data_IF_134714364361
#
_entry.id   IF_134714364361
#
_cell.length_a   1.000
_cell.length_b   1.000
_cell.length_c   1.000
_cell.angle_alpha   90.00
_cell.angle_beta   90.00
_cell.angle_gamma   90.00
#
_symmetry.space_group_name_H-M   'P 1'
#
loop_
_entity.id
_entity.type
_entity.pdbx_description
1 polymer ?
#
# COMPACT_ATOMS: atom_id res chain seq x y z
N UNK A 1 -6.35 -8.34 2.50
CA UNK A 1 -5.16 -8.84 2.93
C UNK A 1 -4.52 -9.51 2.03
N UNK A 2 -3.08 -10.28 2.25
CA UNK A 2 -2.06 -11.05 1.02
C UNK A 2 -2.87 -12.11 0.96
N UNK A 3 -3.57 -12.66 1.97
CA UNK A 3 -4.13 -14.35 2.02
C UNK A 3 -5.66 -13.81 0.77
N UNK A 4 -6.39 -13.22 0.77
CA UNK A 4 -7.38 -13.26 0.31
C UNK A 4 -7.31 -11.98 -1.30
N UNK A 5 -6.34 -11.26 -1.04
CA UNK A 5 -6.07 -11.14 -2.31
C UNK A 5 -5.29 -12.64 -3.54
N UNK A 6 -4.25 -13.35 -2.68
CA UNK A 6 -4.17 -14.76 -3.35
C UNK A 6 -5.22 -15.25 -3.81
N UNK A 7 -6.57 -15.60 -3.43
CA UNK A 7 -7.86 -16.30 -3.64
C UNK A 7 -8.58 -15.91 -4.45
N UNK A 8 -8.91 -14.43 -4.72
CA UNK A 8 -9.67 -13.71 -5.58
C UNK A 8 -8.54 -13.81 -7.11
N UNK A 9 -6.85 -13.77 -6.94
CA UNK A 9 -6.56 -14.20 -8.14
C UNK A 9 -6.47 -15.30 -8.40
N UNK A 10 -6.65 -16.33 -7.50
CA UNK A 10 -6.82 -17.86 -8.08
C UNK A 10 -7.76 -18.11 -8.78
N UNK A 11 -8.74 -17.40 -8.99
CA UNK A 11 -10.02 -17.34 -9.67
C UNK A 11 -9.90 -17.01 -11.24
N UNK A 12 -8.51 -16.65 -11.65
CA UNK A 12 -8.05 -16.50 -13.18
C UNK A 12 -8.97 -15.61 -14.01
N UNK A 13 -9.73 -14.48 -13.09
CA UNK A 13 -10.76 -13.27 -13.69
C UNK A 13 -10.04 -12.34 -14.39
N UNK A 14 -9.88 -12.28 -15.65
CA UNK A 14 -9.16 -11.88 -16.63
C UNK A 14 -9.70 -9.99 -16.31
N UNK A 15 -8.64 -9.25 -16.55
CA UNK A 15 -9.27 -8.05 -15.73
C UNK A 15 -8.73 -7.31 -14.80
N UNK A 16 -8.18 -8.35 -13.87
CA UNK A 16 -8.50 -8.32 -12.39
C UNK A 16 -6.59 -8.50 -12.25
N UNK A 17 -6.25 -7.71 -11.16
CA UNK A 17 -4.94 -7.67 -11.41
C UNK A 17 -4.39 -7.24 -9.55
N UNK A 18 -3.31 -7.61 -9.22
CA UNK A 18 -3.33 -7.03 -7.80
C UNK A 18 -2.11 -6.48 -7.78
N UNK A 19 -1.75 -5.16 -7.20
CA UNK A 19 -0.91 -4.07 -6.60
C UNK A 19 -0.80 -4.57 -4.97
N UNK A 20 1.00 -4.33 -4.95
CA UNK A 20 1.72 -4.28 -4.01
C UNK A 20 1.36 -2.94 -2.90
N UNK A 21 0.66 -2.84 -1.74
CA UNK A 21 0.98 -1.74 -0.84
C UNK A 21 1.12 -2.13 0.36
N UNK A 22 1.56 -1.02 0.89
CA UNK A 22 1.93 -1.05 2.28
C UNK A 22 1.17 -0.61 3.42
N UNK A 23 0.92 -0.88 4.21
CA UNK A 23 -0.23 -0.85 5.53
C UNK A 23 0.65 -0.74 6.86
N UNK A 24 0.73 0.52 7.32
CA UNK A 24 1.29 0.67 8.69
C UNK A 24 0.95 0.02 9.63
N UNK A 25 1.60 -0.41 10.47
CA UNK A 25 0.86 -1.49 12.10
C UNK A 25 1.69 -0.66 13.21
N UNK A 26 0.80 -0.17 14.39
CA UNK A 26 1.46 0.14 15.26
C UNK A 26 1.32 -0.66 16.42
N UNK A 27 2.75 -1.60 16.90
CA UNK A 27 1.53 -2.54 18.16
C UNK A 27 1.63 -1.65 19.25
N UNK A 28 1.96 -0.98 19.92
CA UNK A 28 1.84 0.02 21.10
C UNK A 28 1.44 1.45 20.83
N UNK A 29 0.04 1.12 19.70
CA UNK A 29 -0.74 2.40 19.76
C UNK A 29 -0.97 3.14 21.11
N UNK A 30 -2.20 2.12 21.91
CA UNK A 30 -2.50 3.01 22.69
C UNK A 30 -1.59 4.16 23.60
N UNK A 31 -0.76 3.81 24.04
CA UNK A 31 0.18 4.71 24.92
C UNK A 31 0.83 5.44 24.08
N UNK A 32 1.30 5.62 22.64
CA UNK A 32 1.91 5.85 21.65
C UNK A 32 1.14 7.11 20.32
N UNK A 33 0.04 6.46 20.47
CA UNK A 33 -0.83 7.15 19.13
C UNK A 33 -0.93 8.17 19.11
N UNK A 34 -0.18 9.37 20.17
CA UNK A 34 -0.43 11.10 20.20
C UNK A 34 0.81 10.80 19.76
N UNK A 35 1.69 10.69 20.18
CA UNK A 35 2.92 10.94 19.86
C UNK A 35 3.79 10.28 18.21
N UNK A 36 3.21 9.60 18.04
CA UNK A 36 3.79 8.93 17.01
C UNK A 36 2.74 9.09 15.58
N UNK A 37 1.81 9.50 16.07
CA UNK A 37 0.43 10.11 15.10
C UNK A 37 0.07 9.34 13.97
N UNK A 38 -0.39 9.15 12.99
CA UNK A 38 -1.27 8.11 12.06
C UNK A 38 -0.85 8.29 10.65
N UNK A 39 -1.14 7.74 9.07
CA UNK A 39 -1.04 7.82 8.34
C UNK A 39 -2.29 7.90 7.90
N UNK A 40 -2.75 8.27 6.52
CA UNK A 40 -4.04 8.29 5.39
C UNK A 40 -3.86 7.03 4.91
N UNK A 41 -4.72 7.04 3.81
CA UNK A 41 -4.95 5.71 3.12
C UNK A 41 -3.63 5.69 1.74
N UNK A 42 -3.03 6.46 1.42
CA UNK A 42 -1.96 6.53 0.58
C UNK A 42 -0.83 7.00 1.37
N UNK A 43 -0.57 6.16 2.46
CA UNK A 43 0.57 6.18 3.61
C UNK A 43 1.12 7.69 3.79
N UNK A 44 0.41 8.41 3.52
CA UNK A 44 1.13 10.12 4.09
C UNK A 44 0.66 10.68 5.55
N UNK A 45 1.94 10.84 6.12
CA UNK A 45 1.47 11.29 7.60
C UNK A 45 0.53 12.25 7.61
N UNK A 46 -0.38 12.24 8.76
CA UNK A 46 -1.53 13.03 8.99
C UNK A 46 -1.01 13.94 10.01
N UNK A 47 -0.74 13.06 11.13
CA UNK A 47 -0.26 13.84 13.08
C UNK A 47 0.82 12.91 13.28
N UNK A 48 1.30 14.04 14.50
CA UNK A 48 2.45 13.50 15.37
C UNK A 48 4.08 13.18 14.12
N UNK A 49 4.94 12.38 15.04
CA UNK A 49 5.84 11.89 14.18
C UNK A 49 5.73 11.77 12.61
N UNK A 50 4.47 10.64 12.44
CA UNK A 50 4.34 10.53 11.08
C UNK A 50 4.23 11.82 10.27
N UNK A 51 3.33 12.84 10.87
CA UNK A 51 3.31 13.87 9.78
C UNK A 51 4.98 15.21 10.18
N UNK A 52 5.33 14.72 11.42
CA UNK A 52 6.51 15.93 11.33
C UNK A 52 7.83 15.50 10.78
N UNK A 53 7.84 13.98 10.12
CA UNK A 53 8.95 13.13 9.20
C UNK A 53 8.83 12.92 7.95
N UNK A 54 7.09 12.88 7.65
CA UNK A 54 6.85 12.80 6.38
C UNK A 54 7.97 12.91 5.43
N UNK A 55 8.16 13.77 4.67
CA UNK A 55 9.26 13.60 4.04
C UNK A 55 10.44 12.44 4.12
N UNK A 56 10.63 12.27 5.09
CA UNK A 56 11.95 11.87 5.66
C UNK A 56 11.59 10.17 5.83
N UNK A 57 10.19 9.49 6.09
CA UNK A 57 9.82 8.34 6.08
C UNK A 57 8.86 7.68 5.41
N UNK A 58 8.36 8.82 3.84
CA UNK A 58 7.67 8.52 2.82
C UNK A 58 8.39 7.93 1.72
N UNK A 59 9.85 8.15 1.90
CA UNK A 59 10.66 7.63 0.83
C UNK A 59 10.70 8.42 -0.25
N UNK A 60 10.87 7.42 -1.66
CA UNK A 60 10.08 7.87 -2.74
C UNK A 60 9.54 7.17 -3.87
N UNK A 61 8.52 7.32 -4.21
CA UNK A 61 7.81 5.91 -5.10
C UNK A 61 8.70 5.71 -6.51
N UNK A 62 8.42 4.35 -6.89
CA UNK A 62 9.59 3.99 -8.20
C UNK A 62 8.33 4.06 -8.90
N UNK A 63 9.03 3.61 -10.11
CA UNK A 63 8.14 3.47 -11.43
C UNK A 63 8.05 1.91 -11.73
N UNK A 64 7.17 1.45 -12.28
CA UNK A 64 6.83 -0.04 -12.47
C UNK A 64 6.27 0.22 -13.99
N UNK A 65 6.78 -0.20 -15.55
CA UNK A 65 6.09 -0.14 -16.34
C UNK A 65 5.69 -1.89 -16.82
N UNK A 66 4.45 -2.05 -17.52
CA UNK A 66 3.60 -2.63 -17.37
C UNK A 66 2.71 -3.15 -19.24
N UNK A 67 3.20 -4.01 -19.87
CA UNK A 67 2.38 -4.38 -21.22
C UNK A 67 1.26 -4.79 -20.43
N UNK A 68 -0.31 -4.59 -21.26
CA UNK A 68 -1.52 -4.98 -21.71
C UNK A 68 -1.81 -5.21 -22.37
N UNK A 69 -2.23 -6.22 -22.87
CA UNK A 69 -3.01 -7.21 -24.43
C UNK A 69 -4.56 -6.65 -24.50
N UNK A 70 -4.84 -6.42 -25.45
CA UNK A 70 -6.47 -5.70 -26.06
C UNK A 70 -7.33 -6.69 -25.30
N UNK A 71 -6.96 -7.38 -24.50
CA UNK A 71 -7.96 -8.57 -23.88
C UNK A 71 -7.87 -8.66 -22.24
N UNK A 72 -6.77 -7.71 -21.71
CA UNK A 72 -6.67 -7.13 -20.43
C UNK A 72 -5.91 -7.73 -19.81
N UNK A 73 -5.15 -8.85 -20.44
CA UNK A 73 -4.29 -9.44 -19.65
C UNK A 73 -2.76 -8.94 -19.73
N UNK A 74 -2.25 -8.51 -18.66
CA UNK A 74 -0.92 -8.96 -18.40
C UNK A 74 0.09 -9.43 -19.29
N UNK A 75 0.66 -8.97 -20.07
CA UNK A 75 1.62 -9.29 -20.29
C UNK A 75 3.33 -9.17 -20.10
N UNK A 76 4.17 -10.41 -19.71
CA UNK A 76 5.48 -10.10 -19.09
C UNK A 76 6.73 -10.52 -20.36
#
# INVERSE_FOLDING_TARGET
SPIEASEVMALGITGVHQIKEYKRFYPSSELTAQLIGLVNIDGRGQEGTELGFNDWLSGKDGVREVAINPRGSLVN
#
